data_IF_894608286817
#
_entry.id   IF_894608286817
#
_cell.length_a   1.000
_cell.length_b   1.000
_cell.length_c   1.000
_cell.angle_alpha   90.00
_cell.angle_beta   90.00
_cell.angle_gamma   90.00
#
_symmetry.space_group_name_H-M   'P 1'
#
loop_
_entity.id
_entity.type
_entity.pdbx_description
1 polymer ?
#
# COMPACT_ATOMS: atom_id res chain seq x y z
N UNK A 1 19.69 2.47 -13.82
CA UNK A 1 19.48 3.20 -12.48
C UNK A 1 19.27 5.05 -13.05
N UNK A 2 18.42 5.07 -13.47
CA UNK A 2 18.04 7.02 -13.48
C UNK A 2 17.78 7.26 -12.70
N UNK A 3 18.35 8.22 -11.47
CA UNK A 3 18.02 9.04 -10.71
C UNK A 3 16.76 9.92 -11.02
N UNK A 4 15.61 9.52 -10.22
CA UNK A 4 14.73 10.33 -10.11
C UNK A 4 14.92 11.67 -9.03
N UNK A 5 16.26 12.23 -9.44
CA UNK A 5 16.53 13.52 -9.33
C UNK A 5 15.69 14.38 -9.57
N UNK A 6 14.59 15.08 -9.19
CA UNK A 6 14.23 16.52 -9.02
C UNK A 6 12.68 16.00 -8.32
N UNK A 7 12.60 15.77 -7.18
CA UNK A 7 11.82 16.62 -6.66
C UNK A 7 12.19 17.40 -5.10
N UNK A 8 11.92 18.41 -5.20
CA UNK A 8 12.92 19.21 -4.03
C UNK A 8 11.08 20.10 -3.69
N UNK A 9 10.96 20.16 -2.37
CA UNK A 9 11.63 21.35 -1.35
C UNK A 9 10.31 21.30 -0.13
N UNK A 10 10.92 20.96 0.95
CA UNK A 10 10.84 21.28 2.27
C UNK A 10 9.47 21.79 3.09
N UNK A 11 9.47 20.97 3.94
CA UNK A 11 8.82 21.63 5.72
C UNK A 11 8.44 20.78 6.67
N UNK A 12 8.34 20.91 7.60
CA UNK A 12 8.93 20.20 8.81
C UNK A 12 7.06 19.34 9.14
N UNK A 13 7.97 18.11 9.26
CA UNK A 13 6.36 17.09 9.83
C UNK A 13 6.23 17.38 11.01
N UNK A 14 4.76 17.14 11.07
CA UNK A 14 3.71 16.77 12.12
C UNK A 14 3.82 15.70 12.24
N UNK A 15 3.82 14.56 13.48
CA UNK A 15 3.40 13.29 13.60
C UNK A 15 2.21 13.52 14.05
N UNK A 16 1.42 12.79 13.47
CA UNK A 16 -0.05 12.58 14.22
C UNK A 16 0.38 10.75 13.63
N UNK A 17 0.17 10.48 14.67
CA UNK A 17 -0.23 8.95 15.14
C UNK A 17 -1.67 8.18 14.87
N UNK A 18 -2.19 7.97 13.75
CA UNK A 18 -2.97 7.25 12.95
C UNK A 18 -3.37 6.15 14.23
N UNK A 19 -4.42 6.69 15.10
CA UNK A 19 -4.67 6.04 16.30
C UNK A 19 -5.75 5.13 15.18
N UNK A 20 -6.25 4.08 14.77
CA UNK A 20 -7.21 3.25 14.57
C UNK A 20 -8.55 3.12 15.74
N UNK A 21 -9.26 3.67 15.77
CA UNK A 21 -10.18 3.83 16.73
C UNK A 21 -11.37 2.73 16.38
N UNK A 22 -11.23 1.38 16.39
CA UNK A 22 -12.52 0.73 16.55
C UNK A 22 -13.59 0.56 17.45
N UNK A 23 -14.72 1.11 17.04
CA UNK A 23 -15.55 0.91 17.58
C UNK A 23 -17.08 1.02 17.12
N UNK A 24 -18.05 -0.07 17.14
CA UNK A 24 -19.22 0.12 17.23
C UNK A 24 -20.01 -1.89 16.67
N UNK A 25 -20.39 -2.32 17.90
CA UNK A 25 -21.47 -2.95 17.69
C UNK A 25 -22.81 -3.37 16.70
N UNK A 26 -22.12 -4.69 15.92
CA UNK A 26 -23.34 -4.80 15.35
C UNK A 26 -23.41 -6.08 14.83
N UNK A 27 -24.18 -7.15 15.44
CA UNK A 27 -23.84 -8.36 15.52
C UNK A 27 -24.90 -9.03 14.13
N UNK A 28 -24.60 -9.38 13.25
CA UNK A 28 -25.21 -10.16 12.64
C UNK A 28 -24.37 -11.58 12.76
N UNK A 29 -24.97 -12.77 13.11
CA UNK A 29 -24.36 -13.58 13.17
C UNK A 29 -24.45 -14.83 11.79
N UNK A 30 -23.12 -15.11 11.36
CA UNK A 30 -22.38 -15.97 10.15
C UNK A 30 -23.31 -17.53 10.42
N UNK A 31 -23.45 -18.08 9.64
CA UNK A 31 -23.90 -19.69 9.31
C UNK A 31 -22.90 -20.49 9.42
N UNK A 32 -23.70 -21.36 10.83
CA UNK A 32 -22.22 -22.09 11.23
C UNK A 32 -21.56 -23.75 10.28
N UNK A 33 -20.86 -23.04 9.69
CA UNK A 33 -19.92 -24.48 9.35
C UNK A 33 -19.01 -24.67 10.11
N UNK A 34 -18.99 -26.11 10.86
CA UNK A 34 -18.11 -26.76 11.67
C UNK A 34 -16.42 -26.92 11.23
N UNK A 35 -15.96 -26.03 11.85
CA UNK A 35 -14.70 -26.25 11.56
C UNK A 35 -13.82 -26.22 13.32
N UNK A 36 -13.28 -27.53 13.38
CA UNK A 36 -12.84 -27.67 15.29
C UNK A 36 -11.90 -26.48 14.93
N UNK A 37 -11.99 -26.06 16.51
CA UNK A 37 -10.93 -24.83 17.01
C UNK A 37 -9.42 -25.40 16.93
N UNK A 38 -8.77 -24.70 16.08
CA UNK A 38 -7.18 -25.04 16.42
C UNK A 38 -6.70 -24.89 17.79
N UNK A 39 -6.59 -25.78 19.03
CA UNK A 39 -5.70 -25.59 19.82
C UNK A 39 -4.37 -24.84 19.62
N UNK A 40 -3.93 -23.53 20.40
CA UNK A 40 -2.92 -22.81 20.82
C UNK A 40 -1.81 -23.99 21.40
N UNK A 41 -1.21 -24.74 21.04
CA UNK A 41 -0.51 -25.42 21.82
C UNK A 41 0.99 -24.73 21.13
N UNK A 42 1.75 -24.29 21.81
CA UNK A 42 2.65 -23.34 21.35
C UNK A 42 4.11 -24.54 21.48
N UNK A 43 3.89 -25.59 20.15
CA UNK A 43 5.01 -26.36 20.00
C UNK A 43 5.49 -25.37 18.59
N UNK A 44 6.92 -25.00 19.30
CA UNK A 44 7.92 -24.13 18.02
C UNK A 44 8.38 -25.35 17.21
N UNK A 45 7.23 -25.80 15.92
CA UNK A 45 7.75 -26.37 14.55
C UNK A 45 8.28 -25.36 13.84
N UNK A 46 9.77 -25.19 14.03
CA UNK A 46 10.89 -24.36 13.39
C UNK A 46 10.02 -24.92 11.94
N UNK A 47 9.46 -24.85 11.30
CA UNK A 47 9.38 -25.04 9.61
C UNK A 47 10.35 -24.60 8.53
N UNK A 48 11.50 -24.98 8.54
CA UNK A 48 12.58 -23.91 7.84
C UNK A 48 11.68 -23.82 6.49
N UNK A 49 11.32 -22.55 6.22
CA UNK A 49 11.53 -21.96 5.21
C UNK A 49 12.30 -21.55 4.07
N UNK A 50 12.93 -22.44 3.42
CA UNK A 50 14.45 -21.89 2.57
C UNK A 50 13.88 -20.99 1.28
N UNK A 51 14.41 -19.74 1.45
CA UNK A 51 14.27 -18.65 0.42
C UNK A 51 14.54 -19.04 -0.73
N UNK A 52 13.38 -18.87 -1.68
CA UNK A 52 13.53 -19.41 -2.80
C UNK A 52 14.19 -18.51 -4.20
N UNK A 53 15.53 -18.57 -4.46
CA UNK A 53 16.41 -18.28 -4.94
C UNK A 53 15.86 -18.39 -6.53
N UNK A 54 14.78 -17.57 -6.47
CA UNK A 54 14.18 -17.81 -7.84
C UNK A 54 14.94 -16.36 -8.65
N UNK A 55 16.15 -16.43 -9.63
CA UNK A 55 16.53 -15.49 -10.67
C UNK A 55 15.17 -14.66 -11.27
N UNK A 56 14.82 -13.55 -11.69
CA UNK A 56 14.20 -13.15 -11.96
C UNK A 56 14.32 -13.03 -13.46
N UNK A 57 13.69 -13.67 -14.43
CA UNK A 57 13.98 -13.62 -15.60
C UNK A 57 14.46 -12.25 -16.36
N UNK A 58 15.53 -12.19 -16.87
CA UNK A 58 16.21 -11.14 -17.66
C UNK A 58 15.16 -10.62 -18.83
N UNK A 59 14.03 -10.86 -18.75
CA UNK A 59 12.98 -10.27 -20.25
C UNK A 59 12.74 -8.65 -20.19
N UNK A 60 13.48 -8.16 -21.32
CA UNK A 60 13.21 -7.43 -21.41
C UNK A 60 11.75 -6.82 -22.24
N UNK A 61 10.77 -6.86 -21.69
CA UNK A 61 9.31 -6.02 -22.08
C UNK A 61 9.38 -4.05 -22.17
N UNK A 62 9.68 -4.05 -23.25
CA UNK A 62 8.92 -2.59 -22.88
C UNK A 62 7.93 -2.34 -24.00
N UNK A 63 6.59 -1.44 -23.29
CA UNK A 63 5.83 -0.68 -23.58
C UNK A 63 5.45 1.00 -23.28
N UNK A 64 4.79 1.21 -24.14
CA UNK A 64 4.46 2.99 -23.80
C UNK A 64 3.23 3.11 -22.86
N UNK A 65 3.11 3.80 -21.71
CA UNK A 65 2.07 3.70 -20.83
C UNK A 65 1.42 4.82 -21.68
N UNK A 66 -0.29 4.49 -21.10
CA UNK A 66 -1.11 5.19 -22.16
C UNK A 66 -1.03 6.82 -21.71
N UNK A 67 -1.50 7.91 -22.08
CA UNK A 67 -1.62 9.29 -22.21
C UNK A 67 -2.43 9.45 -20.67
N UNK A 68 -2.05 10.34 -19.59
CA UNK A 68 -2.56 10.42 -18.35
C UNK A 68 -3.67 11.76 -18.75
N UNK A 69 -4.98 11.40 -18.56
CA UNK A 69 -5.61 12.54 -19.02
C UNK A 69 -6.07 13.24 -17.24
N UNK A 70 -6.81 14.67 -17.55
CA UNK A 70 -7.73 15.36 -16.14
C UNK A 70 -8.56 13.86 -16.13
N UNK A 71 -8.80 14.48 -14.72
CA UNK A 71 -10.37 13.80 -14.21
C UNK A 71 -11.46 14.20 -14.94
N UNK A 72 -12.11 13.20 -14.97
CA UNK A 72 -13.41 13.41 -15.38
C UNK A 72 -14.70 13.23 -14.69
N UNK A 73 -15.73 14.24 -14.00
CA UNK A 73 -17.09 14.14 -13.56
C UNK A 73 -17.87 13.25 -14.53
N UNK A 74 -17.87 12.17 -13.25
CA UNK A 74 -18.47 10.66 -13.47
C UNK A 74 -19.86 10.73 -11.61
N UNK A 75 -21.11 9.89 -12.57
CA UNK A 75 -21.42 9.39 -11.60
C UNK A 75 -21.42 7.74 -11.17
N UNK A 76 -20.26 7.28 -11.99
CA UNK A 76 -20.08 5.61 -12.00
C UNK A 76 -20.07 5.15 -11.04
N UNK A 77 -19.49 5.89 -10.38
CA UNK A 77 -18.71 5.26 -8.81
C UNK A 77 -19.25 6.28 -7.56
N UNK A 78 -20.44 6.05 -7.09
CA UNK A 78 -20.80 7.17 -5.79
C UNK A 78 -20.26 6.74 -5.00
N UNK A 79 -19.80 7.41 -3.93
CA UNK A 79 -20.07 9.12 -4.08
C UNK A 79 -18.72 9.47 -4.50
N UNK A 80 -18.25 8.98 -5.08
CA UNK A 80 -16.77 9.44 -6.21
C UNK A 80 -17.62 10.00 -7.43
N UNK A 81 -17.10 11.72 -7.65
CA UNK A 81 -17.16 12.06 -8.83
C UNK A 81 -16.51 12.32 -9.57
N UNK A 82 -15.14 12.23 -9.35
CA UNK A 82 -13.86 12.66 -9.99
C UNK A 82 -13.10 11.68 -10.51
N UNK A 83 -13.11 11.08 -11.52
CA UNK A 83 -12.71 9.34 -11.86
C UNK A 83 -11.45 9.47 -12.64
N UNK A 84 -10.28 9.02 -12.68
CA UNK A 84 -8.97 9.03 -13.21
C UNK A 84 -9.29 7.41 -13.62
N UNK A 85 -9.45 6.81 -14.50
CA UNK A 85 -9.75 5.29 -14.98
C UNK A 85 -8.00 4.82 -15.86
N UNK A 86 -6.92 4.42 -15.29
CA UNK A 86 -5.51 4.60 -15.59
C UNK A 86 -4.70 3.41 -15.44
N UNK A 87 -4.23 2.65 -16.16
CA UNK A 87 -3.65 1.71 -16.53
C UNK A 87 -3.96 0.33 -15.11
N UNK A 88 -5.31 0.12 -15.38
CA UNK A 88 -5.74 -0.60 -14.18
C UNK A 88 -6.31 -0.12 -12.53
N UNK A 89 -6.12 0.80 -12.33
CA UNK A 89 -6.57 1.42 -11.05
C UNK A 89 -7.38 2.28 -11.81
N UNK A 90 -8.60 2.64 -10.47
CA UNK A 90 -9.84 3.91 -11.07
C UNK A 90 -9.17 4.68 -10.04
N UNK A 91 -9.22 5.63 -10.05
CA UNK A 91 -8.77 6.83 -9.12
C UNK A 91 -10.03 7.55 -8.86
N UNK A 92 -10.69 7.39 -7.45
CA UNK A 92 -11.51 7.84 -7.33
C UNK A 92 -11.69 9.39 -6.52
N UNK A 93 -12.28 10.13 -6.55
CA UNK A 93 -12.17 11.17 -5.88
C UNK A 93 -13.55 11.84 -5.54
N UNK A 94 -13.32 12.45 -4.18
CA UNK A 94 -15.05 12.89 -3.58
C UNK A 94 -15.57 14.41 -4.24
N UNK A 95 -16.12 14.86 -3.99
CA UNK A 95 -16.48 16.27 -4.99
C UNK A 95 -16.09 17.19 -4.50
N UNK A 96 -15.32 17.43 -3.20
CA UNK A 96 -14.44 18.52 -2.58
C UNK A 96 -12.95 18.22 -2.26
N UNK A 97 -12.31 17.10 -3.34
CA UNK A 97 -11.00 16.84 -3.82
C UNK A 97 -10.67 17.84 -5.32
N UNK A 98 -9.44 18.60 -5.09
CA UNK A 98 -9.38 19.43 -6.31
C UNK A 98 -8.84 18.06 -7.36
N UNK A 99 -9.14 18.52 -8.68
CA UNK A 99 -9.24 17.52 -9.77
C UNK A 99 -7.38 16.96 -10.12
N UNK A 100 -6.53 18.36 -9.75
CA UNK A 100 -5.16 18.30 -9.72
C UNK A 100 -4.83 17.51 -8.81
N UNK A 101 -5.11 17.34 -7.48
CA UNK A 101 -4.82 15.94 -6.76
C UNK A 101 -4.99 14.93 -7.15
N UNK A 102 -6.27 14.55 -7.48
CA UNK A 102 -6.29 12.97 -8.60
C UNK A 102 -5.80 13.02 -9.25
N UNK A 103 -5.32 13.83 -10.13
CA UNK A 103 -4.11 13.81 -11.46
C UNK A 103 -2.89 13.62 -10.58
N UNK A 104 -2.50 14.07 -10.25
CA UNK A 104 -1.43 13.96 -8.96
C UNK A 104 -1.16 12.43 -8.80
N UNK A 105 -2.03 11.97 -8.15
CA UNK A 105 -2.07 10.96 -7.86
C UNK A 105 -2.25 9.60 -8.69
N UNK A 106 -2.86 9.80 -9.36
CA UNK A 106 -2.54 9.02 -10.84
C UNK A 106 -0.99 9.50 -11.69
N UNK A 107 -0.79 9.71 -11.42
CA UNK A 107 0.50 10.84 -12.08
C UNK A 107 1.63 9.94 -11.10
N UNK A 108 1.44 10.39 -10.21
CA UNK A 108 2.38 9.32 -8.89
C UNK A 108 2.69 7.41 -9.48
N UNK A 109 1.27 7.15 -9.25
CA UNK A 109 1.37 5.37 -10.20
C UNK A 109 2.25 5.30 -11.14
N UNK A 110 1.90 6.55 -12.78
CA UNK A 110 2.18 6.31 -13.54
C UNK A 110 3.82 6.34 -13.56
N UNK A 111 4.05 7.07 -13.03
CA UNK A 111 5.86 7.27 -12.42
C UNK A 111 6.83 6.45 -11.81
N UNK A 112 6.04 5.34 -10.84
CA UNK A 112 6.33 3.80 -10.68
C UNK A 112 6.00 2.64 -11.24
N UNK A 113 5.01 3.36 -12.12
CA UNK A 113 5.22 2.23 -13.64
C UNK A 113 6.76 2.88 -14.49
N UNK A 114 7.21 2.97 -14.30
CA UNK A 114 8.29 3.96 -15.51
C UNK A 114 8.01 5.03 -16.02
N UNK A 115 6.94 5.90 -16.15
CA UNK A 115 6.96 7.58 -16.83
C UNK A 115 7.17 7.59 -18.12
N UNK A 116 7.68 8.47 -18.45
CA UNK A 116 7.71 8.68 -19.70
C UNK A 116 8.68 7.67 -20.72
N UNK A 117 9.64 6.88 -19.73
CA UNK A 117 10.02 5.65 -20.44
C UNK A 117 9.51 4.37 -20.50
N UNK A 118 8.31 4.56 -19.72
CA UNK A 118 7.33 3.86 -20.17
C UNK A 118 7.63 2.19 -19.34
N UNK A 119 6.85 1.09 -19.45
CA UNK A 119 6.88 -0.13 -18.49
C UNK A 119 8.26 -1.17 -19.33
N UNK A 120 9.21 -1.46 -18.43
CA UNK A 120 10.66 -1.69 -18.46
C UNK A 120 10.55 -3.74 -18.31
N UNK A 121 9.33 -3.84 -17.65
CA UNK A 121 9.33 -5.22 -17.03
C UNK A 121 8.13 -6.10 -17.84
N UNK A 122 7.76 -7.76 -17.88
CA UNK A 122 6.90 -8.16 -18.61
C UNK A 122 5.80 -8.18 -17.38
N UNK A 123 5.99 -8.14 -16.00
CA UNK A 123 5.50 -8.47 -14.57
C UNK A 123 4.59 -7.20 -14.25
N UNK A 124 4.85 -6.00 -14.98
CA UNK A 124 4.27 -4.89 -14.78
C UNK A 124 2.99 -4.90 -15.57
N UNK A 125 2.94 -5.71 -16.94
CA UNK A 125 1.90 -6.12 -17.63
C UNK A 125 0.94 -6.48 -16.92
N UNK A 126 1.46 -7.54 -16.27
CA UNK A 126 1.17 -9.06 -15.30
C UNK A 126 0.23 -8.00 -14.08
N UNK A 127 0.71 -7.19 -13.91
CA UNK A 127 0.66 -6.05 -12.78
C UNK A 127 -1.07 -5.14 -12.70
N UNK A 128 -0.90 -4.63 -14.04
CA UNK A 128 -1.61 -3.48 -14.39
C UNK A 128 -2.83 -4.49 -14.75
N UNK A 129 -2.84 -5.77 -15.91
CA UNK A 129 -4.02 -6.90 -15.63
C UNK A 129 -4.95 -7.37 -14.37
N UNK A 130 -3.60 -7.55 -13.37
CA UNK A 130 -3.97 -7.84 -12.03
C UNK A 130 -5.37 -7.22 -11.36
N UNK A 131 -4.59 -5.36 -11.60
CA UNK A 131 -5.49 -4.54 -11.25
C UNK A 131 -6.91 -4.18 -11.74
N UNK A 132 -6.58 -4.23 -12.64
CA UNK A 132 -7.91 -4.14 -13.85
C UNK A 132 -8.81 -5.80 -13.31
N UNK A 133 -8.54 -6.84 -13.40
CA UNK A 133 -8.95 -7.82 -12.90
C UNK A 133 -10.05 -7.85 -11.60
N UNK A 134 -9.05 -7.71 -10.71
CA UNK A 134 -9.50 -6.62 -9.38
C UNK A 134 -11.02 -5.43 -9.23
N UNK A 135 -10.49 -4.90 -10.49
CA UNK A 135 -11.08 -4.02 -10.00
C UNK A 135 -10.95 -3.02 -9.18
N UNK A 136 -9.72 -2.81 -8.88
CA UNK A 136 -9.09 -1.99 -8.07
C UNK A 136 -9.32 -0.41 -7.69
N UNK A 137 -10.60 0.24 -6.91
CA UNK A 137 -10.68 1.63 -6.63
C UNK A 137 -9.30 2.27 -5.75
N UNK A 138 -8.68 2.94 -6.08
CA UNK A 138 -8.16 4.01 -5.23
C UNK A 138 -9.04 4.96 -4.60
N UNK A 139 -9.07 5.04 -3.71
CA UNK A 139 -10.50 5.87 -2.97
C UNK A 139 -9.43 7.51 -2.49
N UNK A 140 -10.02 8.37 -2.66
CA UNK A 140 -9.31 9.83 -2.48
C UNK A 140 -10.66 11.01 -1.62
N UNK A 141 -9.99 11.25 -0.53
CA UNK A 141 -11.01 12.31 0.23
C UNK A 141 -10.15 13.31 0.38
N UNK A 142 -10.84 14.44 0.84
CA UNK A 142 -10.20 15.85 1.03
C UNK A 142 -10.20 15.53 2.87
N UNK A 143 -9.00 15.90 3.51
CA UNK A 143 -8.57 15.88 4.28
C UNK A 143 -8.36 14.84 4.98
N UNK A 144 -8.37 14.13 6.37
CA UNK A 144 -8.12 12.60 7.00
C UNK A 144 -9.28 11.75 7.18
N UNK A 145 -8.85 10.66 7.32
CA UNK A 145 -10.37 9.77 7.10
C UNK A 145 -11.05 10.32 8.78
N UNK A 146 -10.35 10.51 9.88
CA UNK A 146 -10.83 10.63 10.99
C UNK A 146 -12.07 12.05 11.01
N UNK A 147 -11.88 12.57 9.78
CA UNK A 147 -12.69 13.64 9.65
C UNK A 147 -14.17 12.92 8.91
N UNK A 148 -14.28 11.84 8.65
CA UNK A 148 -15.44 10.81 8.21
C UNK A 148 -16.33 10.46 9.17
N UNK A 149 -15.34 10.61 10.21
CA UNK A 149 -16.29 9.60 11.66
C UNK A 149 -17.05 10.31 12.32
N UNK A 150 -18.04 9.78 12.92
CA UNK A 150 -19.60 10.16 13.75
C UNK A 150 -20.82 10.05 12.42
N UNK A 151 -21.53 11.43 12.36
CA UNK A 151 -22.23 11.28 11.59
C UNK A 151 -22.05 11.78 10.30
N UNK A 152 -20.65 12.47 10.20
CA UNK A 152 -19.97 11.84 8.76
C UNK A 152 -19.15 10.64 8.65
N UNK A 153 -19.45 9.57 8.97
CA UNK A 153 -19.28 8.42 9.19
C UNK A 153 -19.26 7.87 7.44
N UNK A 154 -18.25 7.61 6.67
CA UNK A 154 -18.06 7.22 5.36
C UNK A 154 -18.53 5.38 5.12
N UNK A 155 -19.13 5.37 4.40
CA UNK A 155 -19.53 4.02 4.25
C UNK A 155 -20.20 4.05 2.95
N UNK A 156 -19.27 4.10 1.65
CA UNK A 156 -19.95 3.72 0.17
C UNK A 156 -20.56 2.86 -0.46
N UNK A 157 -20.56 2.01 0.32
CA UNK A 157 -21.96 1.04 0.68
C UNK A 157 -23.26 1.47 0.47
N UNK A 158 -23.07 2.67 1.54
CA UNK A 158 -24.56 3.05 1.50
C UNK A 158 -25.00 4.55 0.23
N UNK A 159 -24.23 4.58 -0.56
CA UNK A 159 -24.39 5.37 -1.82
C UNK A 159 -25.15 4.46 -2.67
N UNK A 160 -26.15 5.15 -3.23
CA UNK A 160 -26.73 4.33 -4.19
C UNK A 160 -26.00 4.00 -5.63
N UNK A 161 -26.09 3.35 -5.94
CA UNK A 161 -25.75 2.86 -7.19
C UNK A 161 -23.72 2.61 -7.22
N UNK A 162 -23.36 2.06 -5.74
CA UNK A 162 -22.02 1.82 -5.77
C UNK A 162 -22.37 0.32 -5.96
N UNK A 163 -20.92 -0.33 -6.64
CA UNK A 163 -21.08 -1.43 -6.85
C UNK A 163 -20.47 -2.07 -5.99
N UNK A 164 -20.56 -2.82 -5.15
CA UNK A 164 -19.78 -3.92 -4.71
C UNK A 164 -18.71 -4.85 -5.58
N UNK A 165 -18.50 -5.28 -6.79
CA UNK A 165 -17.51 -5.64 -7.56
C UNK A 165 -16.21 -4.70 -6.86
N UNK A 166 -16.03 -3.53 -6.76
CA UNK A 166 -15.29 -2.71 -6.24
C UNK A 166 -15.17 -2.80 -4.94
N UNK A 167 -16.00 -3.40 -4.04
CA UNK A 167 -15.76 -3.72 -2.56
C UNK A 167 -14.57 -4.66 -2.86
N UNK A 168 -14.15 -5.42 -3.50
CA UNK A 168 -12.89 -6.46 -3.26
C UNK A 168 -11.96 -5.56 -3.02
N UNK A 169 -11.88 -4.79 -2.42
CA UNK A 169 -10.64 -3.95 -2.78
C UNK A 169 -10.83 -3.39 -1.02
N UNK A 170 -11.37 -3.95 0.31
CA UNK A 170 -11.65 -3.37 1.36
C UNK A 170 -10.15 -3.20 2.41
N UNK A 171 -9.38 -3.00 1.58
CA UNK A 171 -7.89 -2.85 1.86
C UNK A 171 -7.12 -2.03 1.39
N UNK A 172 -7.46 -0.97 0.21
CA UNK A 172 -6.97 -0.14 0.13
C UNK A 172 -7.10 1.13 1.03
N UNK A 173 -5.76 1.66 1.73
CA UNK A 173 -5.53 3.00 2.18
C UNK A 173 -6.37 4.08 1.06
N UNK A 174 -7.54 5.07 1.97
CA UNK A 174 -7.39 6.32 1.33
C UNK A 174 -7.01 7.15 1.54
N UNK A 175 -6.55 7.85 0.21
CA UNK A 175 -5.40 9.08 0.12
C UNK A 175 -6.10 10.14 0.75
N UNK A 176 -5.52 10.96 1.80
CA UNK A 176 -6.17 12.43 1.92
C UNK A 176 -5.55 13.59 1.44
N UNK A 177 -6.41 14.60 0.73
CA UNK A 177 -5.81 15.87 0.32
C UNK A 177 -5.70 16.87 1.45
N UNK A 178 -4.72 16.40 2.02
CA UNK A 178 -4.05 17.66 2.91
C UNK A 178 -4.89 18.93 3.24
N UNK A 179 -5.09 19.82 4.13
CA UNK A 179 -5.82 20.87 5.03
C UNK A 179 -4.86 21.79 6.05
N UNK A 180 -4.22 22.54 5.61
CA UNK A 180 -3.47 23.39 4.66
C UNK A 180 -2.67 22.12 4.30
N UNK A 181 -2.14 22.78 2.38
CA UNK A 181 -1.50 21.21 1.86
C UNK A 181 0.39 21.71 2.84
N UNK A 182 0.23 20.52 3.57
CA UNK A 182 1.37 20.16 3.81
C UNK A 182 2.50 19.32 2.68
N UNK A 183 2.99 19.60 1.44
CA UNK A 183 3.49 19.48 0.89
C UNK A 183 4.21 18.05 0.55
N UNK A 184 5.16 17.78 2.23
CA UNK A 184 5.91 16.46 2.09
C UNK A 184 5.17 15.67 2.73
N UNK A 185 4.36 15.91 3.95
CA UNK A 185 3.28 14.98 4.09
C UNK A 185 2.48 14.20 3.04
N UNK A 186 2.30 15.22 2.42
CA UNK A 186 1.10 14.77 1.29
C UNK A 186 1.81 14.20 -0.13
N UNK A 187 3.27 14.42 0.18
CA UNK A 187 3.68 13.53 -1.14
C UNK A 187 4.07 12.26 -0.60
N UNK A 188 4.44 11.95 1.27
CA UNK A 188 4.63 10.64 1.19
C UNK A 188 3.63 9.69 1.88
N UNK A 189 2.74 10.72 1.93
CA UNK A 189 0.69 10.22 2.11
C UNK A 189 0.63 9.35 0.85
N UNK A 190 1.05 9.98 -0.36
CA UNK A 190 0.30 9.19 -1.67
C UNK A 190 1.30 8.22 -2.23
N UNK A 191 2.66 8.33 -2.10
CA UNK A 191 3.41 7.03 -2.39
C UNK A 191 3.26 6.28 -1.67
N UNK A 192 2.99 6.12 -0.19
CA UNK A 192 2.60 4.97 1.22
C UNK A 192 1.51 4.45 0.23
N UNK A 193 0.30 5.39 -0.20
CA UNK A 193 -0.96 4.31 -0.22
C UNK A 193 -0.96 3.71 -1.58
N UNK A 194 0.00 4.14 -2.64
CA UNK A 194 -0.14 3.52 -3.62
C UNK A 194 0.40 3.12 -3.87
N UNK A 195 1.73 2.49 -3.08
CA UNK A 195 2.59 1.43 -2.47
C UNK A 195 2.12 0.08 -1.96
N UNK A 196 1.35 0.94 -0.95
CA UNK A 196 0.09 -0.52 -0.25
C UNK A 196 -1.00 -1.15 -1.32
N UNK A 197 -1.12 -0.35 -2.09
CA UNK A 197 -2.33 -0.55 -3.20
C UNK A 197 -1.17 -1.53 -4.54
N UNK A 198 0.17 -1.16 -4.71
CA UNK A 198 0.58 -1.98 -5.78
C UNK A 198 0.99 -3.00 -5.22
N UNK A 199 1.35 -3.76 -3.60
CA UNK A 199 1.80 -4.77 -2.66
C UNK A 199 1.08 -5.51 -2.71
N UNK A 200 -0.18 -4.86 -2.19
CA UNK A 200 -1.22 -5.85 -1.63
C UNK A 200 -1.97 -5.91 -2.37
N UNK A 201 -2.63 -5.58 -3.63
CA UNK A 201 -3.50 -5.62 -4.80
C UNK A 201 -2.90 -6.21 -6.02
N UNK A 202 -1.80 -5.59 -5.64
CA UNK A 202 -0.99 -6.62 -7.29
C UNK A 202 0.03 -7.73 -6.84
N UNK A 203 0.95 -6.84 -6.04
CA UNK A 203 2.61 -8.05 -5.97
C UNK A 203 2.16 -9.73 -4.97
N UNK A 204 1.13 -9.17 -4.14
CA UNK A 204 0.36 -10.75 -3.56
C UNK A 204 0.05 -11.44 -4.40
N UNK A 205 -0.57 -11.31 -5.77
CA UNK A 205 -1.45 -12.28 -6.65
C UNK A 205 -0.74 -12.51 -7.60
N UNK A 206 0.54 -11.60 -7.58
CA UNK A 206 1.12 -12.37 -8.97
C UNK A 206 2.72 -12.68 -8.35
N UNK A 207 3.01 -12.53 -7.62
CA UNK A 207 4.06 -13.31 -6.49
C UNK A 207 3.86 -13.52 -5.25
N UNK A 208 3.07 -14.78 -5.33
CA UNK A 208 2.54 -14.80 -3.99
C UNK A 208 3.37 -15.67 -3.43
N UNK A 209 4.40 -16.52 -3.66
CA UNK A 209 6.09 -16.30 -2.78
C UNK A 209 6.97 -15.67 -2.25
N UNK A 210 6.47 -13.99 -2.74
CA UNK A 210 7.31 -13.28 -2.28
C UNK A 210 6.66 -12.41 -1.17
N UNK A 211 5.61 -11.81 -1.95
CA UNK A 211 4.42 -10.83 -1.27
C UNK A 211 3.61 -11.40 -0.68
N UNK A 212 3.36 -12.58 -0.38
CA UNK A 212 2.07 -13.00 0.15
C UNK A 212 1.74 -12.10 1.33
N UNK A 213 0.96 -12.28 1.75
CA UNK A 213 0.94 -11.11 3.78
C UNK A 213 0.51 -12.78 4.62
N UNK A 214 -0.21 -13.73 3.89
CA UNK A 214 -0.88 -14.98 4.88
C UNK A 214 0.11 -15.77 4.16
N UNK A 215 0.92 -16.04 3.53
CA UNK A 215 2.03 -17.16 4.11
C UNK A 215 3.29 -16.24 4.13
N UNK A 216 2.92 -17.30 5.65
CA UNK A 216 4.48 -16.98 6.61
C UNK A 216 6.02 -17.52 6.46
N UNK A 217 5.87 -18.15 5.20
CA UNK A 217 6.99 -18.27 4.36
C UNK A 217 7.74 -17.61 3.25
N UNK A 218 6.68 -16.46 2.88
CA UNK A 218 7.08 -15.70 1.30
C UNK A 218 8.02 -14.68 2.00
N UNK A 219 9.00 -14.22 1.27
CA UNK A 219 9.91 -13.26 0.96
C UNK A 219 9.80 -12.21 1.82
N UNK A 220 8.57 -11.53 1.57
CA UNK A 220 8.43 -10.45 2.73
C UNK A 220 8.04 -10.55 3.77
N UNK A 221 7.41 -11.68 4.16
CA UNK A 221 7.15 -12.11 5.47
C UNK A 221 8.31 -12.18 6.38
N UNK A 222 9.23 -13.07 5.60
CA UNK A 222 10.65 -13.70 6.48
C UNK A 222 11.53 -12.13 6.33
N UNK A 223 11.17 -11.58 5.10
CA UNK A 223 12.55 -10.05 5.74
C UNK A 223 11.40 -9.27 6.52
N UNK A 224 10.07 -9.01 6.69
CA UNK A 224 10.05 -8.60 7.87
C UNK A 224 10.39 -9.14 8.80
N UNK A 225 10.03 -10.31 8.96
CA UNK A 225 10.39 -11.02 10.61
C UNK A 225 11.86 -10.94 10.96
N UNK A 226 12.76 -10.97 10.17
CA UNK A 226 13.81 -9.82 10.22
C UNK A 226 14.03 -8.54 11.04
N UNK A 227 13.65 -7.84 10.71
CA UNK A 227 13.28 -6.71 10.68
C UNK A 227 12.96 -6.48 12.18
N UNK A 228 11.87 -7.04 12.36
CA UNK A 228 11.03 -7.10 13.61
C UNK A 228 12.37 -7.75 15.04
N UNK A 229 12.62 -8.74 14.36
CA UNK A 229 13.46 -9.62 15.68
C UNK A 229 14.76 -8.53 15.88
N UNK A 230 15.17 -7.91 14.73
CA UNK A 230 17.03 -7.59 15.08
C UNK A 230 16.46 -5.46 15.30
N UNK A 231 15.40 -5.16 15.52
CA UNK A 231 14.70 -4.29 16.47
C UNK A 231 14.34 -3.19 15.35
N UNK A 232 14.56 -3.11 13.98
CA UNK A 232 14.79 -2.03 13.47
C UNK A 232 13.09 -1.80 12.69
N UNK A 233 12.33 -2.44 12.29
CA UNK A 233 11.07 -3.18 12.78
C UNK A 233 9.64 -3.23 14.03
N UNK A 234 9.47 -1.67 14.46
CA UNK A 234 8.79 -1.87 15.90
C UNK A 234 6.79 -2.14 15.35
N UNK A 235 6.32 -2.94 15.66
CA UNK A 235 4.48 -3.54 15.16
C UNK A 235 3.90 -2.89 16.39
N UNK A 236 4.64 -2.18 17.48
CA UNK A 236 3.46 -1.74 18.47
C UNK A 236 2.62 -1.23 18.44
N UNK A 237 2.60 -0.28 17.73
CA UNK A 237 0.93 0.68 17.26
C UNK A 237 0.31 -0.41 16.32
N UNK A 238 0.19 -1.67 16.10
CA UNK A 238 -1.03 -2.66 15.63
C UNK A 238 -1.38 -3.27 16.92
N UNK A 239 -1.23 -3.14 17.97
CA UNK A 239 -1.21 -4.02 19.11
C UNK A 239 -2.98 -4.29 19.38
N UNK A 240 -3.57 -3.13 18.74
CA UNK A 240 -5.16 -3.11 19.13
C UNK A 240 -5.69 -4.41 18.53
N UNK A 241 -5.19 -4.11 16.64
CA UNK A 241 -5.63 -4.70 15.56
C UNK A 241 -5.03 -6.57 15.55
N UNK A 242 -4.21 -6.84 16.79
CA UNK A 242 -3.75 -8.18 16.64
C UNK A 242 -4.40 -9.38 17.11
N UNK A 243 -6.04 -9.53 17.18
CA UNK A 243 -7.07 -10.12 17.59
C UNK A 243 -6.60 -10.90 16.18
N UNK A 244 -7.20 -9.84 15.01
CA UNK A 244 -7.74 -9.84 13.68
C UNK A 244 -6.35 -10.52 13.22
N UNK A 245 -6.04 -11.96 13.15
CA UNK A 245 -4.83 -12.12 12.75
C UNK A 245 -4.65 -11.84 11.31
N UNK A 246 -5.73 -11.66 10.38
CA UNK A 246 -5.93 -11.53 8.75
C UNK A 246 -5.24 -9.66 8.45
N UNK A 247 -5.86 -8.95 9.47
CA UNK A 247 -6.43 -7.80 9.17
C UNK A 247 -4.93 -7.21 9.37
N UNK A 248 -3.99 -7.87 10.74
CA UNK A 248 -2.70 -7.39 11.47
C UNK A 248 -1.66 -8.15 10.68
N UNK A 249 -1.91 -9.22 9.92
CA UNK A 249 -0.69 -9.67 8.92
C UNK A 249 -0.87 -8.50 7.71
N UNK A 250 -2.03 -8.41 7.55
CA UNK A 250 -1.94 -7.47 6.28
C UNK A 250 -1.35 -6.40 6.79
N UNK A 251 -1.48 -5.60 7.39
CA UNK A 251 -1.55 -4.08 7.75
C UNK A 251 0.15 -4.57 7.99
N UNK A 252 0.34 -5.32 8.72
CA UNK A 252 2.33 -5.26 9.18
C UNK A 252 2.87 -5.35 7.80
N UNK A 253 2.48 -6.37 7.01
CA UNK A 253 3.21 -6.45 5.63
C UNK A 253 3.52 -5.19 4.90
N UNK A 254 1.81 -4.84 4.59
CA UNK A 254 1.99 -3.81 3.76
C UNK A 254 2.92 -2.02 4.41
N UNK A 255 2.91 -1.81 5.42
CA UNK A 255 3.90 -1.33 6.23
C UNK A 255 5.37 -1.59 5.42
N UNK A 256 5.82 -2.73 6.10
CA UNK A 256 6.87 -3.04 5.68
C UNK A 256 7.56 -2.97 4.49
N UNK A 257 6.41 -3.10 3.57
CA UNK A 257 6.64 -3.59 2.13
C UNK A 257 7.16 -1.51 1.96
N UNK A 258 6.36 -0.91 1.99
CA UNK A 258 6.54 0.46 1.69
C UNK A 258 7.98 1.03 2.68
N UNK A 259 7.99 0.57 3.89
CA UNK A 259 9.20 1.00 4.16
C UNK A 259 10.76 0.28 3.84
N UNK A 260 10.51 -0.72 3.10
CA UNK A 260 11.63 -1.39 3.08
C UNK A 260 12.18 -0.76 1.27
N UNK A 261 10.87 -0.44 0.55
CA UNK A 261 11.04 0.10 -0.97
C UNK A 261 11.41 1.74 -0.95
N UNK A 262 10.77 2.67 0.08
CA UNK A 262 11.05 4.10 -0.03
C UNK A 262 12.49 4.28 0.75
N UNK A 263 12.88 3.01 1.55
CA UNK A 263 14.40 3.39 2.22
C UNK A 263 15.59 2.75 0.80
N UNK A 264 15.03 1.64 0.08
CA UNK A 264 16.00 0.94 -0.98
C UNK A 264 16.18 1.99 -1.77
N UNK A 265 15.40 3.08 -2.44
CA UNK A 265 15.47 4.18 -3.22
C UNK A 265 16.53 5.18 -2.66
N UNK A 266 16.31 5.48 -1.28
CA UNK A 266 17.11 6.02 -0.39
C UNK A 266 16.82 7.48 -0.73
N UNK A 267 15.24 7.42 -0.54
CA UNK A 267 14.34 8.39 -0.50
C UNK A 267 13.61 8.84 0.68
N UNK A 268 13.34 7.29 1.70
CA UNK A 268 13.16 8.08 3.16
C UNK A 268 13.40 9.29 3.90
N UNK A 269 14.32 9.48 4.05
CA UNK A 269 15.22 10.67 4.61
C UNK A 269 14.73 11.97 3.79
N UNK A 270 14.56 12.06 2.46
CA UNK A 270 13.70 13.13 1.82
C UNK A 270 12.06 12.97 2.18
N UNK A 271 11.85 12.10 2.21
CA UNK A 271 9.70 11.86 2.33
C UNK A 271 9.96 12.60 3.60
N UNK A 272 10.34 11.58 4.50
CA UNK A 272 10.38 11.98 6.20
C UNK A 272 11.98 12.32 6.93
N UNK A 273 12.04 13.65 7.23
CA UNK A 273 13.42 13.71 7.73
C UNK A 273 13.41 13.73 9.24
N UNK A 274 12.47 13.62 9.62
CA UNK A 274 12.82 13.53 10.97
C UNK A 274 11.91 11.74 11.49
N UNK A 275 12.94 10.89 11.84
CA UNK A 275 13.13 9.57 12.07
C UNK A 275 11.55 9.12 12.40
N UNK A 276 10.77 8.37 11.35
CA UNK A 276 10.09 7.46 11.91
C UNK A 276 10.39 6.16 13.04
N UNK A 277 9.50 6.50 14.13
CA UNK A 277 10.14 5.25 15.51
C UNK A 277 9.47 3.82 15.00
N UNK A 278 8.82 3.83 14.16
CA UNK A 278 8.41 2.36 13.70
C UNK A 278 9.40 1.95 12.47
N UNK A 279 10.20 2.31 11.75
CA UNK A 279 11.35 2.13 10.89
C UNK A 279 12.74 3.20 11.08
N UNK A 280 13.38 2.51 11.76
CA UNK A 280 15.06 2.71 11.95
C UNK A 280 16.24 2.85 10.94
N UNK A 281 15.92 2.15 9.94
CA UNK A 281 16.71 2.18 8.66
C UNK A 281 16.77 3.38 7.81
N UNK A 282 18.06 3.73 7.18
CA UNK A 282 17.88 5.11 6.58
C UNK A 282 18.63 4.92 4.97
N UNK A 283 18.72 4.32 4.39
CA UNK A 283 19.57 3.91 3.27
C UNK A 283 19.42 2.62 2.83
N UNK A 284 19.66 2.38 1.30
CA UNK A 284 19.74 0.86 0.93
C UNK A 284 21.24 0.52 1.54
N UNK A 285 22.36 1.11 1.92
CA UNK A 285 23.36 0.47 1.84
C UNK A 285 23.23 0.18 3.28
N UNK A 286 22.03 1.16 4.14
CA UNK A 286 21.76 0.43 5.61
C UNK A 286 21.16 -0.77 5.37
N UNK A 287 20.01 -0.81 4.96
CA UNK A 287 19.27 -2.41 4.69
C UNK A 287 20.32 -3.45 4.18
N UNK A 288 21.32 -3.26 3.31
CA UNK A 288 21.85 -4.41 2.62
C UNK A 288 22.94 -4.47 4.04
N UNK A 289 22.96 -4.05 5.05
CA UNK A 289 24.50 -4.34 6.02
C UNK A 289 23.30 -4.62 7.10
N UNK A 290 22.48 -4.34 7.37
CA UNK A 290 21.38 -4.80 8.55
C UNK A 290 20.39 -5.46 8.34
N UNK A 291 19.79 -6.06 7.49
CA UNK A 291 18.68 -6.37 7.03
C UNK A 291 18.66 -7.14 5.46
N UNK A 292 19.77 -8.17 5.41
CA UNK A 292 19.95 -8.66 3.88
C UNK A 292 19.28 -9.42 3.22
N UNK A 293 17.82 -9.66 4.27
CA UNK A 293 16.53 -10.64 3.73
C UNK A 293 15.91 -9.21 2.95
N UNK A 294 15.27 -8.25 3.51
CA UNK A 294 14.92 -6.97 2.86
C UNK A 294 15.49 -6.49 1.78
N UNK A 295 16.82 -6.66 1.65
CA UNK A 295 17.76 -5.50 0.35
C UNK A 295 17.70 -6.60 -0.52
N UNK A 296 17.54 -8.35 -0.15
CA UNK A 296 17.73 -8.89 -1.15
C UNK A 296 16.41 -9.05 -2.02
N UNK A 297 15.12 -9.01 -1.26
CA UNK A 297 13.89 -8.86 -1.88
C UNK A 297 13.34 -7.69 -2.91
N UNK A 298 14.41 -6.01 -1.89
CA UNK A 298 14.28 -4.89 -2.86
C UNK A 298 15.21 -5.05 -4.23
N UNK A 299 16.16 -5.68 -4.18
CA UNK A 299 16.99 -5.78 -5.58
C UNK A 299 16.34 -6.45 -7.16
N UNK A 300 14.94 -7.74 -6.48
CA UNK A 300 14.61 -8.54 -6.99
C UNK A 300 13.50 -7.63 -8.29
#
# INVERSE_FOLDING_TARGET
MTKLKKLYLFAPLVIILFSCGGGGDGGIEPPSDGGNPISNSSTSNSSTCTPNNITAPNISFSRSLDPLTQALSSNQYPPYDKIIDYEGIIFAGMDDVSNDFVYKVAQTYRELLGGDDGMKSSWTADLINKMDDKSVLQRIIYGEYDDYSGDRAFDERNYPGFDNTHDNNPNVDVIGESKPIDKSGQVNEVIEHILHTITVLGFNYIFPEKYSYTNACSDVYLAMQEAISEGYYDVSSYEDIKNDSEIYGRIIVQEFAYWMIITGWDIKKDLLPNSAPEWTVNSASEMQSLLPLSHALYEE
#
